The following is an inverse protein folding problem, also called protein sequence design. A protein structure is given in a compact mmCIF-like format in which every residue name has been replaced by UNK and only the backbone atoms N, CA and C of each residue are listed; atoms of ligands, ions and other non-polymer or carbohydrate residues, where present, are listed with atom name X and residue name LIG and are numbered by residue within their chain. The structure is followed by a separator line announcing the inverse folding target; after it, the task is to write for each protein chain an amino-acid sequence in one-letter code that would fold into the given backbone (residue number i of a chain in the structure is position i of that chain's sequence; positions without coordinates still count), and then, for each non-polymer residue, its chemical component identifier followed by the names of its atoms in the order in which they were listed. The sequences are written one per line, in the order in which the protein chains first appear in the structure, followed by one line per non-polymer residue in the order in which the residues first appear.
data_IF_699111949535
#
_entry.id   IF_699111949535
#
_cell.length_a   1.000
_cell.length_b   1.000
_cell.length_c   1.000
_cell.angle_alpha   90.00
_cell.angle_beta   90.00
_cell.angle_gamma   90.00
#
_symmetry.space_group_name_H-M   'P 1'
#
loop_
_entity.id
_entity.type
_entity.pdbx_description
1 polymer ?
#
# COMPACT_ATOMS: atom_id res chain seq x y z
N UNK A 1 19.68 -16.08 9.03
CA UNK A 1 20.13 -14.98 7.67
C UNK A 1 19.99 -13.59 8.06
N UNK A 2 20.82 -12.87 7.91
CA UNK A 2 20.83 -11.63 8.21
C UNK A 2 20.95 -10.64 6.80
N UNK A 3 21.25 -9.96 6.74
CA UNK A 3 21.36 -8.67 5.53
C UNK A 3 22.58 -8.81 4.96
N UNK A 4 23.64 -8.77 5.83
CA UNK A 4 24.75 -9.15 5.50
C UNK A 4 25.28 -10.76 4.56
N UNK A 5 23.84 -11.24 4.23
CA UNK A 5 24.45 -12.83 3.81
C UNK A 5 23.46 -12.32 2.10
N UNK A 6 23.02 -11.63 2.11
CA UNK A 6 21.81 -11.22 0.55
C UNK A 6 22.60 -10.94 -0.23
N UNK A 7 23.80 -10.53 -0.42
CA UNK A 7 25.09 -9.72 -1.28
C UNK A 7 24.81 -8.63 -1.70
N UNK A 8 24.06 -7.53 -0.57
CA UNK A 8 24.34 -6.10 -0.59
C UNK A 8 25.04 -5.67 -0.42
N UNK A 9 25.40 -4.51 -0.98
CA UNK A 9 26.92 -3.76 -0.59
C UNK A 9 27.30 -3.28 0.83
N UNK A 10 28.22 -3.45 0.77
CA UNK A 10 28.69 -3.61 2.43
C UNK A 10 27.97 -1.59 3.28
N UNK A 11 27.94 -0.64 2.18
CA UNK A 11 27.65 0.02 2.87
C UNK A 11 26.18 0.23 3.17
N UNK A 12 25.33 -0.28 2.22
CA UNK A 12 23.89 -0.85 2.11
C UNK A 12 23.34 -1.16 4.05
N UNK A 13 24.16 -2.20 4.04
CA UNK A 13 23.94 -3.17 5.40
C UNK A 13 24.16 -2.20 7.02
N UNK A 14 25.42 -1.38 6.65
CA UNK A 14 25.45 -0.40 7.64
C UNK A 14 24.50 0.45 7.74
N UNK A 15 23.65 1.05 6.74
CA UNK A 15 22.17 1.83 6.86
C UNK A 15 21.36 0.78 7.07
N UNK A 16 21.25 0.21 6.95
CA UNK A 16 20.01 -1.09 7.46
C UNK A 16 20.39 -1.00 8.57
N UNK A 17 21.55 -1.44 8.96
CA UNK A 17 21.60 -1.32 11.32
C UNK A 17 21.65 -0.20 11.78
N UNK A 18 21.82 0.78 10.99
CA UNK A 18 21.50 2.23 11.73
C UNK A 18 20.02 2.53 11.94
N UNK A 19 19.28 2.33 10.87
CA UNK A 19 18.00 2.92 10.60
C UNK A 19 16.86 1.01 11.18
N UNK A 20 17.55 0.45 12.02
CA UNK A 20 17.11 -0.40 12.91
C UNK A 20 16.22 -1.62 11.58
N UNK A 21 16.68 -2.38 11.05
CA UNK A 21 16.46 -3.38 10.11
C UNK A 21 16.86 -4.29 10.84
N UNK A 22 16.51 -5.20 11.42
CA UNK A 22 16.69 -6.32 12.41
C UNK A 22 17.23 -7.98 11.50
N UNK A 23 16.10 -7.93 10.63
CA UNK A 23 16.17 -9.37 10.08
C UNK A 23 15.37 -9.27 8.99
N UNK A 24 16.01 -9.93 7.99
CA UNK A 24 14.94 -9.32 6.29
C UNK A 24 13.57 -10.73 6.66
N UNK A 25 12.58 -9.77 6.04
CA UNK A 25 11.68 -10.59 5.76
C UNK A 25 11.43 -11.92 4.56
N UNK A 26 10.59 -13.07 4.24
CA UNK A 26 10.86 -14.28 4.05
C UNK A 26 11.10 -13.90 2.78
N UNK A 27 10.05 -12.57 1.85
CA UNK A 27 10.55 -12.42 0.76
C UNK A 27 11.89 -11.95 0.33
N UNK A 28 12.16 -10.90 1.22
CA UNK A 28 13.67 -10.18 1.24
C UNK A 28 14.97 -11.42 0.51
N UNK A 29 15.08 -12.19 1.72
CA UNK A 29 15.59 -13.63 1.27
C UNK A 29 15.92 -14.05 0.09
N UNK A 30 14.62 -14.40 -0.50
CA UNK A 30 14.33 -14.75 -1.89
C UNK A 30 14.67 -13.67 -3.23
N UNK A 31 13.92 -12.70 -3.07
CA UNK A 31 14.12 -11.67 -4.02
C UNK A 31 15.36 -10.73 -4.31
N UNK A 32 15.83 -10.24 -3.04
CA UNK A 32 17.23 -9.54 -3.30
C UNK A 32 18.22 -10.23 -4.18
N UNK A 33 18.71 -11.78 -3.68
CA UNK A 33 19.73 -12.15 -4.11
C UNK A 33 19.41 -12.47 -5.75
N UNK A 34 18.11 -12.81 -5.96
CA UNK A 34 17.50 -13.14 -7.68
C UNK A 34 17.62 -11.80 -8.30
N UNK A 35 17.27 -10.85 -8.33
CA UNK A 35 17.52 -9.20 -8.45
C UNK A 35 18.96 -8.64 -8.59
N UNK A 36 19.63 -9.06 -7.84
CA UNK A 36 21.13 -8.72 -7.78
C UNK A 36 21.96 -9.74 -8.75
N UNK A 37 21.32 -10.76 -9.12
CA UNK A 37 22.04 -11.20 -10.25
C UNK A 37 21.21 -11.14 -11.58
N UNK A 38 20.47 -10.15 -12.13
CA UNK A 38 20.05 -9.45 -12.92
C UNK A 38 18.53 -10.27 -13.59
N UNK A 39 18.30 -11.17 -12.33
CA UNK A 39 16.88 -12.31 -13.21
C UNK A 39 16.05 -11.22 -13.48
N UNK A 40 14.89 -11.39 -14.02
CA UNK A 40 13.61 -11.20 -13.96
C UNK A 40 12.69 -11.69 -12.71
N UNK A 41 11.97 -10.70 -12.25
CA UNK A 41 11.34 -11.38 -10.94
C UNK A 41 9.59 -11.68 -10.70
N UNK A 42 9.04 -12.57 -10.40
CA UNK A 42 7.70 -12.70 -9.77
C UNK A 42 7.88 -12.95 -8.68
N UNK A 43 7.39 -11.88 -7.83
CA UNK A 43 6.82 -12.12 -6.61
C UNK A 43 5.85 -11.82 -5.93
N UNK A 44 5.42 -13.03 -5.46
CA UNK A 44 3.85 -12.99 -4.90
C UNK A 44 3.70 -12.96 -3.63
N UNK A 45 3.65 -12.05 -2.65
CA UNK A 45 3.09 -11.62 -1.34
C UNK A 45 2.25 -10.90 -0.92
N UNK A 46 1.94 -11.46 0.36
CA UNK A 46 0.97 -10.64 1.15
C UNK A 46 1.37 -8.61 1.22
N UNK A 47 0.59 -8.11 1.67
CA UNK A 47 0.97 -6.53 2.15
C UNK A 47 1.30 -6.44 2.93
N UNK A 48 2.58 -5.65 3.79
CA UNK A 48 3.45 -5.81 5.12
C UNK A 48 4.37 -6.98 4.98
N UNK A 49 4.21 -7.30 3.91
CA UNK A 49 5.63 -8.62 3.60
C UNK A 49 7.07 -8.44 3.73
N UNK A 50 7.42 -6.56 3.62
CA UNK A 50 8.44 -6.05 3.35
C UNK A 50 8.45 -5.65 1.52
N UNK A 51 7.50 -5.98 0.52
CA UNK A 51 7.73 -5.90 -0.70
C UNK A 51 8.95 -4.81 -1.40
N UNK A 52 8.34 -3.79 -0.93
CA UNK A 52 9.13 -2.42 -1.34
C UNK A 52 10.65 -2.67 -1.32
N UNK A 53 11.15 -2.88 -0.19
CA UNK A 53 12.18 -3.21 0.40
C UNK A 53 13.18 -4.25 -0.15
N UNK A 54 11.97 -5.24 -0.47
CA UNK A 54 12.92 -6.36 -1.68
C UNK A 54 13.07 -5.69 -3.19
N UNK A 55 12.81 -4.86 -3.58
CA UNK A 55 13.61 -3.82 -4.76
C UNK A 55 14.43 -2.69 -4.50
N UNK A 56 14.27 -2.14 -3.37
CA UNK A 56 14.56 -0.69 -3.86
C UNK A 56 15.67 -1.26 -3.15
N UNK A 57 16.64 -2.17 -2.04
CA UNK A 57 17.43 -2.60 -1.65
C UNK A 57 18.50 -3.09 -2.94
N UNK A 58 18.43 -4.21 -2.98
CA UNK A 58 18.92 -4.42 -4.28
C UNK A 58 19.43 -3.46 -5.77
N UNK A 59 17.65 -2.73 -6.23
CA UNK A 59 18.12 -1.42 -7.12
C UNK A 59 19.54 -0.34 -6.40
N UNK A 60 19.51 -0.04 -5.16
CA UNK A 60 20.70 1.11 -4.68
C UNK A 60 21.87 -0.12 -4.52
N UNK A 61 21.61 -1.44 -4.87
CA UNK A 61 23.19 -2.10 -4.67
C UNK A 61 23.77 -2.15 -5.82
N UNK A 62 22.60 -2.17 -7.07
CA UNK A 62 23.56 -2.43 -8.68
C UNK A 62 23.50 -1.09 -9.64
N UNK A 63 22.86 -0.17 -9.16
CA UNK A 63 23.40 1.12 -10.08
C UNK A 63 24.36 1.88 -9.27
N UNK A 64 25.00 1.87 -10.97
CA UNK A 64 26.42 3.27 -11.03
C UNK A 64 25.32 4.12 -11.24
N UNK A 65 24.96 4.81 -9.62
CA UNK A 65 24.40 6.65 -9.97
C UNK A 65 26.08 7.49 -10.93
N UNK A 66 25.78 8.70 -11.59
CA UNK A 66 26.09 9.61 -12.53
C UNK A 66 25.94 11.11 -11.65
N UNK A 67 26.95 11.54 -11.09
CA UNK A 67 26.89 12.80 -10.50
C UNK A 67 26.56 13.48 -11.39
N UNK A 68 25.66 14.66 -11.46
CA UNK A 68 25.18 15.89 -11.93
C UNK A 68 24.79 15.43 -13.26
N UNK A 69 24.01 14.56 -13.70
CA UNK A 69 23.14 14.22 -14.73
C UNK A 69 22.09 15.19 -14.78
N UNK A 70 22.27 15.90 -15.66
CA UNK A 70 21.28 17.68 -16.16
C UNK A 70 20.42 17.02 -17.16
N UNK A 71 20.23 15.94 -17.99
CA UNK A 71 19.67 15.11 -18.95
C UNK A 71 17.82 14.57 -17.94
N UNK A 72 17.12 14.41 -18.31
CA UNK A 72 15.69 13.79 -18.40
C UNK A 72 15.74 12.18 -18.52
N UNK A 73 16.67 11.50 -18.43
CA UNK A 73 17.06 9.82 -18.25
C UNK A 73 17.00 9.42 -16.97
N UNK A 74 16.09 8.60 -17.53
CA UNK A 74 15.49 7.97 -15.75
C UNK A 74 15.89 6.16 -16.06
N UNK A 75 16.70 5.79 -14.89
CA UNK A 75 17.74 4.89 -14.71
C UNK A 75 16.68 3.39 -14.64
N UNK A 76 16.15 3.86 -13.35
CA UNK A 76 14.65 3.04 -12.86
C UNK A 76 13.44 3.99 -12.58
N UNK A 77 12.29 3.05 -13.56
CA UNK A 77 11.01 3.11 -13.23
C UNK A 77 10.48 2.40 -12.97
N UNK A 78 9.58 2.59 -11.03
CA UNK A 78 8.62 2.43 -10.27
C UNK A 78 7.20 2.81 -11.07
N UNK A 79 6.13 1.49 -11.46
CA UNK A 79 5.08 1.89 -11.72
C UNK A 79 3.98 1.22 -10.46
N UNK A 80 2.59 1.94 -10.03
CA UNK A 80 2.06 1.77 -9.09
C UNK A 80 0.77 2.38 -9.22
N UNK A 81 -0.32 2.03 -8.63
CA UNK A 81 -1.83 2.72 -8.50
C UNK A 81 -1.96 3.36 -7.92
N UNK A 82 -1.23 3.79 -6.81
CA UNK A 82 -2.01 4.82 -6.22
C UNK A 82 -0.71 6.15 -6.09
N UNK A 83 -1.36 7.23 -5.79
CA UNK A 83 -0.50 8.74 -5.78
C UNK A 83 0.48 8.66 -4.16
N UNK A 84 0.01 8.33 -3.45
CA UNK A 84 0.12 7.52 -1.55
C UNK A 84 1.12 6.36 -1.41
N UNK A 85 1.00 5.51 -2.40
CA UNK A 85 2.12 4.18 -2.34
C UNK A 85 3.40 4.92 -3.18
N UNK A 86 2.91 5.96 -4.51
CA UNK A 86 4.39 6.62 -5.28
C UNK A 86 4.85 7.55 -3.99
N UNK A 87 4.32 8.12 -3.57
CA UNK A 87 5.20 8.92 -2.36
C UNK A 87 5.92 8.13 -1.02
N UNK A 88 4.95 6.78 -0.73
CA UNK A 88 5.27 5.87 0.32
C UNK A 88 7.13 5.32 -0.46
N UNK A 89 6.97 5.15 -1.54
CA UNK A 89 8.36 4.30 -1.79
C UNK A 89 9.50 5.18 -2.44
N UNK A 90 9.00 6.56 -2.85
CA UNK A 90 10.08 7.69 -2.50
C UNK A 90 10.76 8.16 -1.54
N UNK A 91 9.81 7.76 0.11
CA UNK A 91 9.92 8.30 0.90
C UNK A 91 11.27 7.00 1.52
N UNK A 92 10.86 6.00 0.89
CA UNK A 92 11.81 4.63 0.87
C UNK A 92 13.49 4.80 0.59
N UNK A 93 13.11 5.23 -0.52
CA UNK A 93 14.81 5.68 -1.25
C UNK A 93 15.49 7.06 -0.07
N UNK A 94 14.64 8.12 -0.07
CA UNK A 94 14.69 9.02 0.31
C UNK A 94 15.76 8.72 2.18
N UNK A 95 15.27 7.71 2.62
CA UNK A 95 15.94 7.00 3.80
C UNK A 95 17.45 6.74 3.48
N UNK A 96 18.19 6.26 2.26
CA UNK A 96 18.97 6.06 1.75
C UNK A 96 19.83 7.01 0.99
N UNK A 97 19.18 8.04 0.26
CA UNK A 97 19.83 8.76 -0.24
C UNK A 97 20.51 10.03 -0.10
N UNK A 98 20.63 9.97 1.49
CA UNK A 98 21.69 10.81 2.43
C UNK A 98 22.89 10.02 2.92
N UNK A 99 22.78 9.24 2.84
CA UNK A 99 24.00 8.34 3.42
C UNK A 99 24.89 7.63 1.81
N UNK A 100 24.67 7.97 0.31
CA UNK A 100 25.24 7.38 -0.66
C UNK A 100 25.75 8.41 -1.26
N UNK A 101 26.49 7.82 -1.87
CA UNK A 101 27.56 8.64 -2.72
C UNK A 101 27.99 7.63 -3.86
N UNK A 102 27.68 9.16 -5.18
CA UNK A 102 27.40 9.94 -5.74
C UNK A 102 26.15 9.87 -5.26
N UNK A 103 25.30 10.98 -4.84
CA UNK A 103 23.91 11.33 -4.56
C UNK A 103 23.09 10.98 -6.09
N UNK A 104 21.69 10.15 -5.73
CA UNK A 104 20.99 9.76 -6.64
C UNK A 104 19.94 10.62 -6.34
N UNK A 105 19.03 11.26 -7.25
CA UNK A 105 17.51 11.44 -7.18
C UNK A 105 16.23 10.77 -7.21
N UNK A 106 15.42 10.76 -6.36
CA UNK A 106 14.16 10.43 -6.71
C UNK A 106 12.98 11.24 -6.57
N UNK A 107 12.04 10.85 -7.35
CA UNK A 107 10.87 11.29 -7.41
C UNK A 107 9.41 10.59 -7.72
N UNK A 108 8.56 11.03 -7.39
CA UNK A 108 7.53 10.20 -7.29
C UNK A 108 6.52 11.56 -7.84
N UNK A 109 5.39 10.93 -9.29
CA UNK A 109 5.14 12.03 -10.14
C UNK A 109 3.42 11.23 -10.22
N UNK A 110 2.51 11.51 -10.23
CA UNK A 110 1.29 11.27 -9.95
C UNK A 110 -0.22 12.65 -10.51
N UNK A 111 -1.06 12.25 -10.94
CA UNK A 111 -1.82 12.69 -11.49
C UNK A 111 -2.80 13.49 -10.06
N UNK A 112 -3.78 14.49 -10.55
CA UNK A 112 -4.92 14.99 -9.32
C UNK A 112 -3.97 16.46 -8.60
N UNK A 113 -2.69 16.58 -9.02
CA UNK A 113 -2.26 18.16 -9.07
C UNK A 113 -1.46 18.61 -10.32
N UNK A 114 -1.18 19.78 -10.63
CA UNK A 114 -0.35 20.30 -11.38
C UNK A 114 0.81 19.59 -12.26
N UNK A 115 0.60 19.44 -13.26
CA UNK A 115 2.14 19.24 -14.17
C UNK A 115 3.10 19.21 -14.14
N UNK A 116 2.83 21.23 -14.19
CA UNK A 116 4.09 21.75 -14.54
C UNK A 116 5.05 21.46 -13.13
N UNK A 117 5.06 21.90 -12.23
CA UNK A 117 5.86 21.59 -11.08
C UNK A 117 6.66 20.19 -10.72
N UNK A 118 5.81 19.33 -11.49
CA UNK A 118 6.46 17.88 -11.60
C UNK A 118 7.57 18.02 -13.25
N UNK A 119 6.83 18.85 -13.60
CA UNK A 119 7.80 18.59 -15.19
C UNK A 119 9.92 19.48 -14.97
N UNK A 120 9.07 20.52 -14.38
CA UNK A 120 10.37 21.59 -13.57
C UNK A 120 11.59 20.73 -13.05
N UNK A 121 11.00 19.39 -12.16
CA UNK A 121 11.57 18.58 -11.79
C UNK A 121 12.31 17.20 -11.77
N UNK A 122 11.99 16.87 -12.99
CA UNK A 122 11.87 16.24 -13.66
C UNK A 122 14.22 15.79 -14.26
N UNK A 123 14.70 16.71 -14.12
CA UNK A 123 15.75 17.01 -14.04
C UNK A 123 17.03 16.37 -13.14
N UNK A 124 17.44 15.51 -13.62
CA UNK A 124 18.42 14.53 -13.14
C UNK A 124 17.87 13.36 -12.29
N UNK A 125 16.87 12.95 -12.55
CA UNK A 125 15.67 12.09 -11.79
C UNK A 125 16.60 11.24 -12.32
N UNK A 126 17.04 10.14 -11.31
CA UNK A 126 17.91 8.67 -11.76
C UNK A 126 16.61 7.57 -11.44
N UNK A 127 15.63 7.86 -10.19
CA UNK A 127 14.29 6.51 -10.02
C UNK A 127 13.34 7.68 -10.04
N UNK A 128 12.33 7.06 -10.46
CA UNK A 128 11.17 7.40 -10.76
C UNK A 128 10.26 6.50 -10.45
N UNK A 129 9.02 6.66 -9.38
CA UNK A 129 7.90 6.30 -9.15
C UNK A 129 6.94 6.94 -9.79
N UNK A 130 6.00 6.05 -10.39
CA UNK A 130 4.70 6.71 -11.37
C UNK A 130 3.69 6.05 -11.22
N UNK A 131 2.57 6.94 -11.21
CA UNK A 131 1.74 6.37 -11.41
C UNK A 131 0.73 6.62 -12.94
N UNK A 132 0.32 5.34 -13.64
CA UNK A 132 0.22 5.21 -15.36
C UNK A 132 -0.19 6.49 -15.84
N UNK A 133 -1.23 7.00 -15.40
CA UNK A 133 -2.16 7.92 -16.79
C UNK A 133 -0.47 9.43 -16.94
N UNK A 134 -0.13 9.83 -15.33
CA UNK A 134 0.86 10.72 -15.03
C UNK A 134 2.01 10.93 -16.41
N UNK A 135 2.36 9.01 -15.72
CA UNK A 135 3.52 9.07 -16.39
C UNK A 135 3.48 9.46 -17.86
N UNK A 136 2.39 9.04 -18.66
CA UNK A 136 1.61 9.16 -19.75
C UNK A 136 1.97 10.73 -20.45
N UNK A 137 1.14 11.24 -19.25
CA UNK A 137 0.96 12.96 -19.72
C UNK A 137 2.41 13.18 -19.68
N UNK A 138 3.53 12.87 -19.09
CA UNK A 138 4.48 13.47 -18.88
C UNK A 138 5.69 12.57 -20.51
N UNK A 139 5.55 11.85 -20.86
CA UNK A 139 5.79 11.19 -21.97
C UNK A 139 5.61 11.88 -23.17
N UNK A 140 3.95 11.95 -23.27
CA UNK A 140 3.30 12.29 -24.56
C UNK A 140 3.49 14.07 -24.36
N UNK A 141 4.39 14.68 -23.40
CA UNK A 141 4.93 16.28 -23.25
C UNK A 141 6.30 16.20 -23.79
N UNK A 142 7.07 15.01 -23.88
CA UNK A 142 8.15 14.65 -24.46
C UNK A 142 9.32 15.44 -22.90
N UNK A 143 8.48 15.54 -21.94
CA UNK A 143 9.47 15.77 -20.70
C UNK A 143 10.26 14.91 -19.76
N UNK A 144 9.87 13.68 -20.49
CA UNK A 144 10.79 12.50 -19.72
C UNK A 144 11.40 11.20 -20.84
N UNK A 145 12.73 10.89 -21.19
CA UNK A 145 13.21 9.59 -22.01
C UNK A 145 13.30 8.20 -21.07
N UNK A 146 13.29 7.44 -21.81
CA UNK A 146 13.36 5.92 -20.97
C UNK A 146 14.89 5.48 -21.80
N UNK A 147 15.62 6.31 -23.04
CA UNK A 147 16.85 5.00 -23.43
C UNK A 147 17.57 4.51 -22.79
N UNK A 148 17.83 5.10 -21.61
CA UNK A 148 18.71 4.54 -20.51
C UNK A 148 18.18 3.79 -19.30
N UNK A 149 16.83 3.33 -19.44
CA UNK A 149 16.20 2.31 -18.22
C UNK A 149 16.74 1.21 -18.33
N UNK A 150 17.28 0.99 -16.99
CA UNK A 150 17.86 -0.51 -16.53
C UNK A 150 16.93 -1.40 -16.19
N UNK A 151 16.22 -1.01 -15.02
CA UNK A 151 14.93 -1.53 -14.35
C UNK A 151 13.57 -0.82 -13.82
N UNK A 152 12.63 -1.69 -14.51
CA UNK A 152 11.37 -1.59 -14.60
C UNK A 152 10.88 -2.17 -13.30
N UNK A 153 9.98 -1.89 -12.28
CA UNK A 153 9.29 -2.37 -10.98
C UNK A 153 7.88 -1.80 -11.52
N UNK A 154 7.04 -3.51 -11.54
CA UNK A 154 5.62 -2.70 -11.29
C UNK A 154 5.12 -3.72 -9.81
N UNK A 155 4.89 -2.62 -8.87
CA UNK A 155 4.12 -2.69 -7.66
C UNK A 155 3.14 -2.59 -7.58
N UNK A 156 2.26 -3.48 -6.79
CA UNK A 156 0.64 -3.69 -6.71
C UNK A 156 0.17 -4.33 -7.71
N UNK A 157 0.55 -4.95 -8.91
CA UNK A 157 0.68 -5.25 -10.10
C UNK A 157 -1.65 -5.96 -10.09
N UNK A 158 -1.83 -6.72 -9.53
CA UNK A 158 -3.14 -6.66 -9.02
C UNK A 158 -4.75 -5.48 -8.83
N UNK A 159 -3.53 -4.25 -8.68
CA UNK A 159 -4.45 -3.30 -8.23
C UNK A 159 -4.07 -2.57 -9.55
N UNK A 160 -3.15 -2.48 -10.50
CA UNK A 160 -3.04 -1.33 -11.40
C UNK A 160 -4.06 -2.13 -12.56
N UNK A 161 -4.25 -3.38 -12.43
CA UNK A 161 -5.16 -4.28 -13.64
C UNK A 161 -6.36 -3.93 -13.15
N UNK A 162 -6.57 -3.92 -11.39
CA UNK A 162 -8.46 -4.03 -11.05
C UNK A 162 -8.88 -2.36 -11.28
N UNK A 163 -7.60 -1.66 -11.61
CA UNK A 163 -8.21 -0.16 -11.36
C UNK A 163 -8.41 -0.01 -13.18
N UNK A 164 -8.24 -0.72 -13.98
CA UNK A 164 -8.82 -0.72 -15.20
C UNK A 164 -7.40 -0.19 -16.22
N UNK A 165 -5.86 0.17 -15.31
CA UNK A 165 -4.58 0.65 -16.29
C UNK A 165 -4.11 -0.17 -17.31
N UNK A 166 -4.93 -1.05 -18.10
CA UNK A 166 -4.38 -2.08 -18.75
C UNK A 166 -3.75 -1.52 -19.98
N UNK A 167 -4.36 -0.40 -20.60
CA UNK A 167 -4.34 0.01 -21.57
C UNK A 167 -3.29 1.20 -21.68
N UNK A 168 -3.35 2.25 -20.30
CA UNK A 168 -2.02 2.81 -20.07
C UNK A 168 -0.91 1.88 -20.08
N UNK A 169 -1.03 1.08 -19.21
CA UNK A 169 0.45 0.08 -18.92
C UNK A 169 1.15 -0.64 -20.45
N UNK A 170 0.01 -0.78 -21.14
CA UNK A 170 0.42 -1.22 -22.56
C UNK A 170 0.99 -0.23 -23.33
N UNK A 171 0.63 0.79 -23.41
CA UNK A 171 1.02 2.35 -24.24
C UNK A 171 2.65 2.11 -23.34
N UNK A 172 2.62 2.26 -22.00
CA UNK A 172 4.43 2.30 -21.26
C UNK A 172 4.81 1.35 -21.71
N UNK A 173 4.59 0.25 -21.93
CA UNK A 173 5.81 -1.16 -22.07
C UNK A 173 6.36 -0.77 -23.79
N UNK A 174 5.45 -0.21 -24.76
CA UNK A 174 5.76 -0.09 -26.12
C UNK A 174 6.65 1.21 -26.04
N UNK A 175 7.19 2.12 -25.37
CA UNK A 175 8.05 3.44 -24.98
C UNK A 175 9.35 2.47 -24.32
N UNK A 176 9.55 1.51 -23.46
CA UNK A 176 10.38 1.46 -22.51
C UNK A 176 11.63 0.12 -23.49
N UNK A 177 12.70 0.60 -23.43
CA UNK A 177 14.01 -0.43 -24.13
C UNK A 177 13.79 -1.94 -23.86
N UNK A 178 13.99 -2.62 -24.51
CA UNK A 178 13.74 -4.29 -25.04
C UNK A 178 14.86 -5.04 -23.88
N UNK A 179 16.10 -3.92 -23.32
CA UNK A 179 16.87 -4.47 -22.97
C UNK A 179 16.28 -4.10 -21.24
N UNK A 180 16.52 -4.62 -20.68
CA UNK A 180 16.21 -3.86 -19.27
C UNK A 180 15.55 -5.29 -18.15
N UNK A 181 15.86 -5.20 -16.61
CA UNK A 181 15.48 -6.17 -15.81
C UNK A 181 14.01 -5.57 -15.76
N UNK A 182 13.29 -6.66 -15.52
CA UNK A 182 12.03 -6.54 -15.25
C UNK A 182 11.31 -6.84 -14.14
N UNK A 183 10.39 -6.49 -12.65
CA UNK A 183 10.48 -6.63 -11.47
C UNK A 183 8.65 -6.62 -11.53
N UNK A 184 8.05 -7.88 -10.92
CA UNK A 184 6.89 -7.77 -10.88
C UNK A 184 6.00 -8.14 -9.54
N UNK A 185 5.95 -6.99 -8.89
CA UNK A 185 5.19 -7.37 -7.44
C UNK A 185 3.83 -7.18 -7.12
N UNK A 186 3.41 -8.65 -6.61
CA UNK A 186 1.54 -8.58 -6.63
C UNK A 186 1.03 -9.24 -4.98
N UNK A 187 0.22 -8.83 -4.64
CA UNK A 187 -0.39 -10.15 -3.29
C UNK A 187 -0.36 -11.07 -3.90
N UNK A 188 -1.23 -11.25 -5.28
CA UNK A 188 -2.20 -12.43 -5.55
C UNK A 188 -2.07 -12.29 -7.05
N UNK A 189 -1.62 -13.76 -7.52
CA UNK A 189 -1.29 -14.61 -8.69
C UNK A 189 -2.90 -14.51 -9.23
N UNK A 190 -3.56 -13.63 -10.09
CA UNK A 190 -4.93 -14.00 -10.73
C UNK A 190 -4.60 -13.80 -12.21
N UNK A 191 -5.60 -14.37 -13.08
CA UNK A 191 -5.18 -14.59 -14.34
C UNK A 191 -4.58 -13.00 -15.58
N UNK A 192 -5.39 -11.97 -14.76
CA UNK A 192 -4.48 -10.58 -15.15
C UNK A 192 -3.14 -10.36 -15.12
N UNK A 193 -2.96 -10.80 -13.90
CA UNK A 193 -1.48 -10.74 -13.23
C UNK A 193 -0.42 -11.41 -14.29
N UNK A 194 -0.95 -12.53 -14.26
CA UNK A 194 -0.40 -13.73 -15.04
C UNK A 194 -0.15 -13.49 -16.92
N UNK A 195 -1.70 -13.34 -17.32
CA UNK A 195 -1.19 -11.85 -18.10
C UNK A 195 -0.21 -10.61 -18.78
N UNK A 196 0.12 -10.43 -17.85
CA UNK A 196 1.20 -9.04 -17.51
C UNK A 196 2.51 -9.78 -17.46
N UNK A 197 2.85 -10.75 -16.54
CA UNK A 197 3.72 -11.50 -16.06
C UNK A 197 4.37 -11.95 -17.66
N UNK A 198 3.43 -12.90 -18.24
CA UNK A 198 3.72 -13.40 -19.58
C UNK A 198 4.15 -12.56 -20.74
N UNK A 199 3.68 -11.35 -21.03
CA UNK A 199 4.21 -9.99 -21.86
C UNK A 199 5.56 -9.73 -21.02
N UNK A 200 5.64 -9.43 -20.27
CA UNK A 200 6.68 -8.45 -19.36
C UNK A 200 8.00 -9.09 -18.80
N UNK A 201 7.98 -10.66 -18.76
CA UNK A 201 8.96 -11.14 -17.62
C UNK A 201 9.66 -12.25 -18.77
N UNK A 202 10.85 -12.57 -18.68
CA UNK A 202 11.88 -13.67 -19.74
C UNK A 202 12.24 -14.33 -18.47
N UNK A 203 11.30 -15.52 -18.53
CA UNK A 203 12.26 -16.21 -17.22
C UNK A 203 12.35 -16.22 -16.03
N UNK A 204 11.31 -15.55 -15.90
CA UNK A 204 11.56 -14.81 -14.24
C UNK A 204 11.82 -16.04 -12.93
N UNK A 205 12.82 -15.91 -11.98
CA UNK A 205 12.22 -16.17 -10.44
C UNK A 205 11.06 -15.84 -10.04
N UNK A 206 10.00 -17.35 -10.18
CA UNK A 206 9.22 -17.08 -8.94
C UNK A 206 9.43 -17.05 -7.99
N UNK A 207 8.97 -16.56 -7.19
CA UNK A 207 8.73 -16.59 -5.55
C UNK A 207 7.38 -15.84 -5.08
N UNK A 208 7.16 -17.28 -4.49
CA UNK A 208 5.55 -17.27 -3.81
C UNK A 208 5.91 -17.48 -2.36
N UNK A 209 5.16 -16.55 -1.67
CA UNK A 209 5.87 -16.24 -0.07
C UNK A 209 4.23 -16.25 0.42
N UNK A 210 3.73 -17.48 0.28
CA UNK A 210 2.18 -17.51 1.12
C UNK A 210 2.22 -17.14 2.43
N UNK A 211 1.03 -16.33 2.70
CA UNK A 211 1.01 -16.08 4.48
C UNK A 211 1.04 -17.60 4.78
N UNK A 212 2.17 -17.44 6.07
CA UNK A 212 1.59 -18.17 7.10
C UNK A 212 0.06 -18.35 7.50
N UNK A 213 -0.45 -19.52 7.13
CA UNK A 213 -1.89 -19.48 7.68
C UNK A 213 -2.45 -18.02 8.26
N UNK A 214 -3.48 -17.17 7.58
CA UNK A 214 -3.22 -16.09 7.92
C UNK A 214 -3.68 -15.71 9.53
N UNK A 215 -2.63 -15.28 9.86
CA UNK A 215 -2.34 -15.13 11.53
C UNK A 215 -3.88 -14.22 11.93
N UNK A 216 -4.78 -14.29 11.19
CA UNK A 216 -6.55 -14.28 11.86
C UNK A 216 -6.38 -14.53 13.34
N UNK A 217 -5.68 -15.41 13.98
CA UNK A 217 -5.64 -15.61 15.61
C UNK A 217 -4.89 -14.82 15.84
N UNK A 218 -3.91 -13.72 15.54
CA UNK A 218 -3.52 -12.05 16.28
C UNK A 218 -4.44 -11.22 16.36
N UNK A 219 -5.46 -11.59 15.85
CA UNK A 219 -6.61 -10.94 15.64
C UNK A 219 -8.21 -11.01 16.36
N UNK A 220 -8.53 -10.60 17.24
CA UNK A 220 -9.38 -10.48 18.02
C UNK A 220 -11.04 -10.08 17.26
N UNK A 221 -12.04 -11.08 16.70
CA UNK A 221 -12.95 -10.41 15.67
C UNK A 221 -14.48 -10.60 16.94
N UNK A 222 -15.08 -9.59 16.64
CA UNK A 222 -15.98 -9.33 17.05
C UNK A 222 -17.02 -8.95 16.16
N UNK A 223 -18.72 -8.80 15.73
CA UNK A 223 -19.70 -8.37 15.56
C UNK A 223 -20.64 -8.30 16.20
N UNK A 224 -21.35 -6.84 15.64
CA UNK A 224 -22.47 -6.31 16.17
C UNK A 224 -24.05 -6.22 15.10
N UNK A 225 -25.20 -7.28 15.72
CA UNK A 225 -26.00 -7.16 14.96
C UNK A 225 -26.63 -5.97 15.01
N UNK A 226 -26.90 -4.84 14.37
CA UNK A 226 -27.36 -3.21 14.47
C UNK A 226 -27.64 -2.99 13.52
N UNK A 227 -29.40 -2.36 13.55
CA UNK A 227 -29.52 -1.43 12.64
C UNK A 227 -28.89 0.08 12.10
N UNK A 228 -29.42 0.22 10.85
CA UNK A 228 -28.27 1.33 9.96
C UNK A 228 -28.24 2.60 10.88
N UNK A 229 -29.23 2.94 11.52
CA UNK A 229 -29.91 4.20 12.68
C UNK A 229 -28.66 4.22 13.82
N UNK A 230 -29.01 2.94 14.31
CA UNK A 230 -28.05 2.89 15.30
C UNK A 230 -26.47 2.66 15.25
N UNK A 231 -25.76 2.58 13.88
CA UNK A 231 -24.19 2.59 13.83
C UNK A 231 -23.63 3.58 14.35
N UNK A 232 -24.20 4.68 14.10
CA UNK A 232 -23.43 5.87 14.44
C UNK A 232 -23.30 6.08 16.07
N UNK A 233 -24.28 5.70 16.80
CA UNK A 233 -24.32 5.93 18.35
C UNK A 233 -23.24 4.57 19.05
N UNK A 234 -24.02 3.47 18.50
CA UNK A 234 -23.02 2.49 18.56
C UNK A 234 -21.09 2.86 18.61
N UNK A 235 -20.52 3.37 17.22
CA UNK A 235 -19.88 3.61 16.91
C UNK A 235 -19.34 4.47 18.06
N UNK A 236 -19.61 5.54 18.47
CA UNK A 236 -18.97 6.94 19.46
C UNK A 236 -19.30 6.04 20.76
N UNK A 237 -20.12 5.27 20.93
CA UNK A 237 -20.19 4.23 22.10
C UNK A 237 -18.80 3.65 22.58
N UNK A 238 -18.75 2.56 21.61
CA UNK A 238 -17.48 2.25 21.55
C UNK A 238 -16.03 3.08 21.89
N UNK A 239 -16.28 3.68 20.90
CA UNK A 239 -14.82 4.89 21.00
C UNK A 239 -14.52 4.89 22.37
N UNK A 240 -15.74 6.13 22.97
CA UNK A 240 -15.66 6.45 24.14
C UNK A 240 -15.50 5.43 25.20
N UNK A 241 -16.22 4.24 25.20
CA UNK A 241 -16.52 3.68 26.56
C UNK A 241 -15.70 2.80 26.67
N UNK A 242 -15.20 1.85 25.72
CA UNK A 242 -13.31 1.41 25.28
C UNK A 242 -12.00 2.07 24.95
N UNK A 243 -12.47 3.39 25.78
CA UNK A 243 -11.10 4.60 25.23
C UNK A 243 -10.58 3.84 23.95
N UNK A 244 -11.03 3.43 22.56
CA UNK A 244 -10.32 3.34 21.79
C UNK A 244 -9.48 4.72 20.98
N UNK A 245 -8.06 3.98 20.62
CA UNK A 245 -7.29 4.84 20.24
C UNK A 245 -6.58 4.36 18.68
N UNK A 246 -6.84 5.27 17.90
CA UNK A 246 -5.56 4.84 16.34
C UNK A 246 -6.89 3.79 15.76
N UNK A 247 -7.98 4.47 15.27
CA UNK A 247 -9.20 3.60 15.26
C UNK A 247 -9.23 3.82 13.41
N UNK A 248 -9.38 3.22 12.48
CA UNK A 248 -9.61 2.82 11.50
C UNK A 248 -11.09 2.22 10.86
N UNK A 249 -11.88 3.59 10.58
CA UNK A 249 -12.97 2.57 10.33
C UNK A 249 -13.46 2.92 8.77
N UNK A 250 -13.99 2.04 8.35
CA UNK A 250 -14.46 1.20 6.50
C UNK A 250 -15.55 1.99 6.35
N UNK A 251 -15.82 2.56 5.51
CA UNK A 251 -17.46 2.57 5.13
C UNK A 251 -17.44 2.15 3.89
N UNK A 252 -18.70 2.09 2.86
CA UNK A 252 -18.70 2.02 1.38
C UNK A 252 -18.60 2.71 0.30
N UNK A 253 -18.55 4.01 0.95
CA UNK A 253 -19.03 5.28 0.25
C UNK A 253 -18.37 6.71 0.81
N UNK A 254 -17.83 7.12 -0.11
CA UNK A 254 -17.20 8.39 0.48
C UNK A 254 -17.80 9.67 1.01
N UNK A 255 -19.41 9.64 0.23
CA UNK A 255 -20.05 10.39 1.62
C UNK A 255 -20.41 9.90 2.53
N UNK A 256 -20.64 8.39 2.24
CA UNK A 256 -20.65 7.68 4.35
C UNK A 256 -19.08 8.21 5.10
N UNK A 257 -18.20 8.07 4.54
CA UNK A 257 -17.08 8.60 4.68
C UNK A 257 -17.11 9.99 5.81
N UNK A 258 -17.43 10.96 4.53
CA UNK A 258 -17.46 12.25 5.35
C UNK A 258 -19.27 12.61 6.63
N UNK A 259 -19.50 11.66 6.12
CA UNK A 259 -20.67 11.96 7.20
C UNK A 259 -20.77 10.98 8.21
N UNK A 260 -20.17 10.11 8.61
CA UNK A 260 -19.28 9.61 9.71
C UNK A 260 -18.28 9.96 10.27
N UNK A 261 -17.48 10.47 9.89
CA UNK A 261 -16.39 12.13 10.45
C UNK A 261 -16.84 13.16 11.05
N UNK A 262 -17.86 13.46 10.38
CA UNK A 262 -17.91 14.75 11.11
C UNK A 262 -19.57 14.45 11.91
N UNK A 263 -20.17 13.21 11.91
CA UNK A 263 -21.02 13.15 13.02
C UNK A 263 -19.88 12.49 14.61
N UNK A 264 -18.64 12.50 14.24
CA UNK A 264 -17.70 11.82 15.43
C UNK A 264 -16.84 13.27 15.94
N UNK A 265 -16.87 14.26 15.21
CA UNK A 265 -16.54 15.08 15.81
C UNK A 265 -17.18 16.42 16.10
N UNK A 266 -18.50 16.32 15.70
CA UNK A 266 -19.35 16.94 16.36
C UNK A 266 -19.78 16.21 17.54
N UNK A 267 -19.43 15.04 18.29
CA UNK A 267 -19.49 14.52 19.24
C UNK A 267 -18.17 14.78 20.29
N UNK A 268 -17.54 15.32 20.03
CA UNK A 268 -16.10 15.78 20.64
C UNK A 268 -14.78 14.37 20.16
N UNK A 269 -15.01 13.65 19.19
CA UNK A 269 -13.91 12.56 18.88
C UNK A 269 -13.24 13.25 17.79
N UNK A 270 -12.00 13.29 17.63
CA UNK A 270 -11.02 13.41 16.52
C UNK A 270 -10.87 13.06 15.88
N UNK A 271 -11.78 13.08 14.35
CA UNK A 271 -11.71 11.89 13.32
C UNK A 271 -11.48 13.28 12.19
N UNK A 272 -11.09 12.57 11.05
CA UNK A 272 -11.31 13.04 9.64
C UNK A 272 -11.72 11.67 8.62
N UNK A 273 -12.28 12.03 7.46
CA UNK A 273 -12.02 11.27 6.32
C UNK A 273 -11.18 11.65 5.05
N UNK A 274 -10.80 10.18 4.77
CA UNK A 274 -9.62 10.43 3.67
C UNK A 274 -10.44 9.18 2.57
N UNK A 275 -10.66 10.10 1.38
CA UNK A 275 -11.35 9.23 0.27
C UNK A 275 -10.82 9.89 -1.12
N UNK A 276 -10.77 9.05 -2.06
CA UNK A 276 -10.19 10.11 -3.57
C UNK A 276 -10.53 11.55 -4.27
N UNK A 277 -11.74 11.57 -3.57
CA UNK A 277 -12.29 13.00 -3.09
C UNK A 277 -11.91 14.07 -2.77
N UNK A 278 -11.12 13.74 -1.38
CA UNK A 278 -10.51 14.39 -1.06
C UNK A 278 -8.97 15.28 -1.94
N UNK A 279 -8.13 16.39 -1.53
CA UNK A 279 -7.29 16.81 -2.02
C UNK A 279 -5.86 16.35 -1.27
N UNK A 280 -4.70 16.43 -2.18
CA UNK A 280 -3.82 15.55 -1.86
C UNK A 280 -2.96 15.76 -0.63
N UNK A 281 -3.55 17.11 -0.64
CA UNK A 281 -2.60 17.73 0.85
C UNK A 281 -3.29 17.26 2.01
N UNK A 282 -4.73 17.18 2.30
CA UNK A 282 -5.99 17.46 3.64
C UNK A 282 -5.64 15.97 3.71
N UNK A 283 -5.12 15.02 2.46
CA UNK A 283 -5.12 13.17 2.71
C UNK A 283 -4.02 13.18 3.35
N UNK A 284 -2.65 13.87 3.12
CA UNK A 284 -1.44 14.06 3.57
C UNK A 284 -1.14 14.64 5.30
N UNK A 285 -1.74 15.08 5.54
CA UNK A 285 -1.99 15.56 6.92
C UNK A 285 -3.07 14.50 7.53
N UNK A 286 -4.12 14.60 7.35
CA UNK A 286 -5.07 13.70 8.03
C UNK A 286 -3.73 11.80 8.01
N UNK A 287 -3.30 11.50 7.49
CA UNK A 287 -2.72 10.73 7.69
C UNK A 287 -1.70 10.51 8.55
N UNK A 288 -0.62 11.72 8.66
CA UNK A 288 0.28 12.00 9.61
C UNK A 288 0.10 12.09 10.85
N UNK A 289 -1.11 13.09 11.02
CA UNK A 289 -1.75 13.22 12.61
C UNK A 289 -2.29 11.86 12.89
N UNK A 290 -3.33 10.93 11.93
CA UNK A 290 -3.31 9.67 12.54
C UNK A 290 -2.41 8.83 12.93
N UNK A 291 -1.12 8.89 12.19
CA UNK A 291 0.14 8.09 12.41
C UNK A 291 1.01 8.38 13.74
N UNK A 292 0.94 9.47 13.63
CA UNK A 292 1.79 10.83 14.95
C UNK A 292 0.29 11.00 15.98
N UNK A 293 -0.55 10.07 16.38
CA UNK A 293 -1.64 10.03 17.48
C UNK A 293 -2.66 11.29 17.79
N UNK A 294 -2.81 11.93 17.09
CA UNK A 294 -3.21 13.51 17.36
C UNK A 294 -4.51 13.51 16.54
N UNK A 295 -4.49 12.75 15.90
CA UNK A 295 -6.17 12.10 15.24
C UNK A 295 -6.49 10.42 15.78
N UNK A 296 -7.35 10.21 16.28
CA UNK A 296 -8.21 8.92 17.66
C UNK A 296 -8.42 8.16 15.90
N UNK A 297 -9.54 8.86 14.53
CA UNK A 297 -10.30 8.03 14.26
C UNK A 297 -9.98 8.65 12.76
N UNK A 298 -9.82 7.29 11.80
CA UNK A 298 -9.50 7.81 10.62
C UNK A 298 -10.57 7.27 9.64
N UNK A 299 -11.66 7.88 9.36
CA UNK A 299 -12.26 7.18 8.17
C UNK A 299 -12.27 6.67 6.57
N UNK A 300 -12.38 5.70 6.05
CA UNK A 300 -11.91 5.57 5.08
C UNK A 300 -12.91 4.80 4.01
N UNK A 301 -12.56 4.29 3.22
CA UNK A 301 -13.16 3.25 1.79
C UNK A 301 -11.93 2.55 1.41
N UNK A 302 -12.41 1.36 0.67
CA UNK A 302 -11.52 -0.08 0.59
C UNK A 302 -10.59 0.86 -0.65
N UNK A 303 -10.78 1.56 -1.85
CA UNK A 303 -10.14 1.80 -2.68
C UNK A 303 -8.82 2.78 -2.55
N UNK A 304 -8.91 3.76 -1.01
CA UNK A 304 -7.99 4.41 -0.35
C UNK A 304 -6.64 3.68 0.52
N UNK A 305 -7.38 2.99 1.28
CA UNK A 305 -7.05 2.27 2.11
C UNK A 305 -5.83 1.20 1.84
N UNK A 306 -6.45 0.69 0.54
CA UNK A 306 -5.31 -0.35 -0.13
C UNK A 306 -3.86 0.06 -0.34
N UNK A 307 -3.59 1.68 -0.39
CA UNK A 307 -2.76 2.25 -1.07
C UNK A 307 -1.84 2.88 0.23
N UNK A 308 -2.44 3.00 1.67
CA UNK A 308 -1.83 3.68 2.95
C UNK A 308 -1.01 2.51 3.42
N UNK A 309 0.02 3.28 3.61
CA UNK A 309 0.59 2.41 5.27
C UNK A 309 0.26 2.55 6.55
N UNK A 310 -0.47 2.28 6.62
CA UNK A 310 -1.18 2.03 7.94
C UNK A 310 -1.23 0.48 8.57
N UNK A 311 -0.41 0.21 9.12
CA UNK A 311 -0.11 -1.25 9.84
C UNK A 311 -0.12 -1.54 10.88
N UNK A 312 -0.11 -2.09 11.74
CA UNK A 312 -0.39 -2.43 13.31
C UNK A 312 -1.01 -1.45 13.89
N UNK A 313 -2.24 -1.14 13.77
CA UNK A 313 -3.74 -0.49 14.13
C UNK A 313 -4.16 -1.22 15.46
N UNK A 314 -4.37 -0.75 16.76
CA UNK A 314 -4.84 -1.51 17.71
C UNK A 314 -6.57 -1.97 17.16
N UNK A 315 -6.80 -0.90 16.22
CA UNK A 315 -8.73 -0.99 15.74
C UNK A 315 -8.54 -1.28 14.97
N UNK A 316 -9.67 -1.79 13.85
CA UNK A 316 -10.29 -2.15 12.81
C UNK A 316 -11.95 -2.12 13.00
N UNK A 317 -12.35 -1.19 12.32
CA UNK A 317 -14.13 -1.26 12.32
C UNK A 317 -14.32 -1.07 11.02
N UNK A 318 -15.29 -2.27 10.99
CA UNK A 318 -16.03 -2.33 9.52
C UNK A 318 -17.22 -1.92 9.68
N UNK A 319 -17.89 -0.60 9.66
CA UNK A 319 -18.94 0.49 9.75
C UNK A 319 -20.03 0.02 8.81
N UNK A 320 -19.59 -0.58 7.36
CA UNK A 320 -20.58 -1.12 6.64
C UNK A 320 -19.25 -2.36 6.18
N UNK A 321 -20.10 -3.65 5.57
CA UNK A 321 -19.68 -4.76 4.88
C UNK A 321 -18.20 -4.50 3.85
N UNK A 322 -17.76 -4.83 3.29
CA UNK A 322 -17.01 -5.13 2.40
C UNK A 322 -17.74 -6.17 1.42
N UNK A 323 -17.63 -5.67 -0.25
CA UNK A 323 -18.18 -6.14 -0.94
C UNK A 323 -17.55 -7.74 -1.27
N UNK A 324 -16.87 -8.05 -0.82
CA UNK A 324 -15.97 -9.87 -1.33
C UNK A 324 -15.32 -9.87 0.53
N UNK A 325 -15.03 -11.27 0.39
CA UNK A 325 -14.30 -11.57 1.92
C UNK A 325 -13.25 -11.54 1.47
N UNK A 326 -12.70 -11.41 0.37
CA UNK A 326 -11.16 -10.76 0.33
C UNK A 326 -10.86 -9.46 0.75
N UNK A 327 -11.96 -8.68 0.54
CA UNK A 327 -11.54 -6.99 0.87
C UNK A 327 -11.88 -6.94 2.27
N UNK A 328 -12.91 -7.76 2.89
CA UNK A 328 -13.10 -8.09 4.53
C UNK A 328 -11.11 -8.51 4.96
N UNK A 329 -10.95 -9.63 4.48
CA UNK A 329 -9.22 -9.94 5.33
C UNK A 329 -8.77 -9.02 5.03
N UNK A 330 -8.33 -8.25 3.66
CA UNK A 330 -7.24 -6.69 3.84
C UNK A 330 -7.52 -5.66 4.54
N UNK A 331 -8.81 -5.65 5.07
CA UNK A 331 -9.50 -4.73 5.64
C UNK A 331 -8.98 -4.88 7.52
N UNK A 332 -9.29 -6.21 7.94
CA UNK A 332 -8.79 -6.85 9.28
C UNK A 332 -7.28 -6.73 9.52
N UNK A 333 -6.51 -7.25 8.32
CA UNK A 333 -5.32 -7.44 8.29
C UNK A 333 -4.52 -5.84 8.27
N UNK A 334 -4.84 -4.71 8.59
CA UNK A 334 -4.73 -3.75 9.15
C UNK A 334 -4.06 -3.76 10.50
N UNK A 335 -4.48 -4.62 11.54
CA UNK A 335 -4.09 -4.70 12.62
C UNK A 335 -3.96 -6.18 12.71
N UNK A 336 -3.28 -6.86 14.47
CA UNK A 336 -3.08 -8.10 14.39
C UNK A 336 -2.01 -8.45 14.18
N UNK A 337 -1.14 -7.63 13.59
CA UNK A 337 0.38 -8.64 12.86
C UNK A 337 1.72 -8.38 14.03
N UNK A 338 2.58 -9.52 13.54
CA UNK A 338 4.01 -10.05 14.22
C UNK A 338 3.04 -10.40 15.67
N UNK A 339 3.92 -9.63 16.42
CA UNK A 339 3.90 -9.98 18.15
C UNK A 339 2.71 -9.03 18.88
N UNK A 340 1.68 -8.64 17.94
CA UNK A 340 0.27 -7.20 19.03
C UNK A 340 -0.49 -7.84 18.44
N UNK A 341 -1.51 -8.28 19.54
CA UNK A 341 -2.91 -8.31 19.21
C UNK A 341 -3.49 -7.13 18.72
N UNK A 342 -4.51 -7.84 17.83
CA UNK A 342 -5.32 -6.82 16.96
C UNK A 342 -6.68 -7.27 17.36
N UNK A 343 -7.63 -5.52 17.17
CA UNK A 343 -9.37 -5.99 17.48
C UNK A 343 -9.98 -5.41 16.03
N UNK A 344 -10.35 -6.50 15.33
CA UNK A 344 -11.46 -6.17 14.02
C UNK A 344 -13.17 -6.19 15.30
N UNK A 345 -13.84 -5.25 14.62
CA UNK A 345 -14.80 -4.90 15.04
C UNK A 345 -16.23 -4.46 13.57
N UNK A 346 -16.93 -5.65 13.83
CA UNK A 346 -17.72 -5.69 12.25
C UNK A 346 -19.28 -5.35 13.02
N UNK A 347 -20.01 -4.19 12.53
CA UNK A 347 -21.41 -4.07 11.86
C UNK A 347 -22.08 -4.70 10.92
N UNK A 348 -22.75 -5.54 11.27
CA UNK A 348 -23.85 -6.05 10.32
C UNK A 348 -25.31 -5.59 10.54
N UNK A 349 -26.20 -5.20 9.48
CA UNK A 349 -27.63 -5.31 9.69
C UNK A 349 -28.14 -5.93 9.16
N UNK A 350 -28.89 -5.93 9.85
CA UNK A 350 -30.48 -7.33 9.25
C UNK A 350 -30.20 -7.55 7.61
N UNK A 351 -29.83 -6.78 6.59
CA UNK A 351 -29.93 -6.84 4.99
C UNK A 351 -28.70 -7.31 5.22
N UNK A 352 -27.42 -7.14 5.80
CA UNK A 352 -25.98 -7.67 5.49
C UNK A 352 -26.39 -8.72 6.34
N UNK A 353 -26.94 -9.54 7.00
CA UNK A 353 -26.65 -11.29 7.76
C UNK A 353 -26.26 -12.26 6.31
N UNK A 354 -26.93 -12.11 5.21
CA UNK A 354 -26.24 -13.31 4.63
C UNK A 354 -25.12 -13.21 3.70
N UNK A 355 -25.08 -11.89 3.67
CA UNK A 355 -23.36 -11.28 2.45
C UNK A 355 -22.61 -11.74 3.82
N UNK A 356 -22.44 -11.17 5.17
CA UNK A 356 -21.75 -12.30 6.59
C UNK A 356 -21.47 -13.30 6.47
N UNK A 357 -22.53 -14.20 6.48
CA UNK A 357 -22.67 -15.70 6.31
C UNK A 357 -21.66 -15.83 5.61
N UNK A 358 -21.65 -15.57 3.97
CA UNK A 358 -20.37 -15.93 3.03
C UNK A 358 -19.32 -15.80 3.45
N UNK A 359 -18.87 -14.43 3.87
CA UNK A 359 -17.56 -14.19 4.34
C UNK A 359 -16.98 -14.72 4.99
N UNK A 360 -18.17 -15.33 6.31
CA UNK A 360 -17.38 -16.30 7.25
C UNK A 360 -17.00 -17.85 6.96
N UNK A 361 -17.96 -18.30 6.44
CA UNK A 361 -17.50 -19.67 5.37
C UNK A 361 -16.66 -19.24 4.63
N UNK A 362 -16.50 -18.41 3.82
CA UNK A 362 -15.27 -18.53 2.98
C UNK A 362 -13.41 -17.88 3.60
N UNK A 363 -13.86 -17.71 5.03
CA UNK A 363 -12.66 -17.37 5.73
C UNK A 363 -12.88 -18.45 7.04
N UNK A 364 -13.34 -19.43 6.46
CA UNK A 364 -13.34 -20.53 7.98
C UNK A 364 -13.55 -20.41 9.33
N UNK A 365 -14.08 -19.38 9.73
CA UNK A 365 -14.22 -18.58 10.89
C UNK A 365 -15.36 -18.64 11.49
N UNK A 366 -15.90 -18.48 12.78
CA UNK A 366 -17.06 -18.32 13.18
C UNK A 366 -16.98 -16.91 13.57
N UNK A 367 -17.24 -15.46 13.89
CA UNK A 367 -17.44 -14.30 14.73
C UNK A 367 -18.07 -14.50 15.59
N UNK A 368 -17.46 -13.94 16.56
CA UNK A 368 -18.74 -13.82 17.90
C UNK A 368 -19.56 -12.71 17.82
N UNK A 369 -20.68 -12.85 18.62
CA UNK A 369 -21.90 -11.97 17.68
C UNK A 369 -22.35 -11.64 19.09
N UNK A 370 -22.63 -10.05 19.06
CA UNK A 370 -23.43 -9.42 20.24
C UNK A 370 -24.79 -8.32 19.65
N UNK A 371 -25.24 -8.52 20.25
CA UNK A 371 -26.51 -7.47 20.14
C UNK A 371 -26.34 -5.75 20.53
N UNK A 372 -26.34 -5.12 19.38
CA UNK A 372 -25.78 -3.64 19.23
C UNK A 372 -26.81 -2.97 19.35
N UNK A 373 -28.11 -3.36 19.24
CA UNK A 373 -29.21 -2.88 19.27
C UNK A 373 -29.91 -2.52 21.22
N UNK A 374 -29.42 -3.48 21.56
CA UNK A 374 -29.55 -3.27 23.15
C UNK A 374 -28.58 -2.47 24.03
N UNK A 375 -27.60 -2.18 23.54
CA UNK A 375 -26.40 -1.26 24.16
C UNK A 375 -27.19 0.15 24.32
N UNK A 376 -26.73 0.35 25.83
CA UNK A 376 -27.73 1.54 26.75
C UNK A 376 -26.46 2.59 25.79
N UNK A 377 -26.97 3.87 24.93
CA UNK A 377 -25.89 4.74 24.25
C UNK A 377 -25.55 5.73 25.11
N UNK A 378 -26.61 6.11 26.59
CA UNK A 378 -26.68 7.19 27.51
C UNK A 378 -24.75 7.52 28.16
#
# INVERSE_FOLDING_TARGET
MTFDNLGLQQFLVNILKKENYKKPYPIQKLAIPAILKGNDVLAIAPTGSGKTASYVLPILSSIKFQEGSKDRQVDVLIIVPTRELAQQIKDVFNIFEKDISPSFKTMAIYGGVSINPQMKSLFGVSILVATPGRLLDLVNSNAIHFDKLKTLVLDEADKLLNLGFKDEMSQIFSLLPSKRQNLLFSATLNEKVEEINQILLRNPTIINVTPKENNLENISQLAYSISNEKKGPLLRHLIKSGNLKQVLVFTASTYKADNVSDKLRKNGIAARAIHGKKNQEARKMALQDFKNGRLRVLVTTDLLARGIDIEYLPHVINYELPRSPKDYIHRIGRTGRAESLGEAITFVAPEDEHHFKIIQKKMKITVERFDGNGVNFN
#
